data_IF_038751146149
#
_entry.id   IF_038751146149
#
_cell.length_a   1.000
_cell.length_b   1.000
_cell.length_c   1.000
_cell.angle_alpha   90.00
_cell.angle_beta   90.00
_cell.angle_gamma   90.00
#
_symmetry.space_group_name_H-M   'P 1'
#
loop_
_entity.id
_entity.type
_entity.pdbx_description
1 polymer ?
#
# COMPACT_ATOMS: atom_id res chain seq x y z
N UNK A 1 -8.14 63.34 -34.47
CA UNK A 1 -7.30 63.60 -32.91
C UNK A 1 -7.59 62.12 -32.39
N UNK A 2 -7.25 61.67 -31.48
CA UNK A 2 -6.90 60.31 -30.62
C UNK A 2 -7.95 59.65 -30.07
N UNK A 3 -8.33 58.58 -30.41
CA UNK A 3 -7.77 57.57 -29.57
C UNK A 3 -8.19 57.28 -28.06
N UNK A 4 -8.60 55.41 -28.36
CA UNK A 4 -8.57 55.11 -26.79
C UNK A 4 -10.11 55.11 -26.53
N UNK A 5 -10.66 53.52 -26.42
CA UNK A 5 -9.76 52.44 -25.97
C UNK A 5 -11.10 50.95 -26.07
N UNK A 6 -10.58 49.82 -25.99
CA UNK A 6 -11.22 48.79 -26.00
C UNK A 6 -11.66 48.05 -24.82
N UNK A 7 -12.84 47.98 -24.98
CA UNK A 7 -13.40 47.30 -23.71
C UNK A 7 -13.34 45.64 -24.16
N UNK A 8 -12.50 45.01 -23.41
CA UNK A 8 -11.74 43.93 -23.97
C UNK A 8 -13.18 42.89 -22.55
N UNK A 9 -13.59 42.11 -22.97
CA UNK A 9 -14.43 41.36 -22.30
C UNK A 9 -13.46 40.67 -21.26
N UNK A 10 -13.72 40.97 -20.09
CA UNK A 10 -13.13 40.24 -18.88
C UNK A 10 -14.21 39.55 -18.63
N UNK A 11 -13.62 38.38 -18.71
CA UNK A 11 -14.40 36.74 -18.44
C UNK A 11 -14.49 36.69 -17.02
N UNK A 12 -15.54 36.55 -16.62
CA UNK A 12 -15.42 36.63 -14.82
C UNK A 12 -14.29 35.44 -14.63
N UNK A 13 -13.50 35.50 -13.60
CA UNK A 13 -13.23 33.88 -13.16
C UNK A 13 -14.49 32.65 -13.04
N UNK A 14 -14.34 31.92 -13.60
CA UNK A 14 -15.38 30.69 -13.06
C UNK A 14 -14.62 30.31 -11.80
N UNK A 15 -15.47 31.03 -10.40
CA UNK A 15 -15.71 30.57 -9.51
C UNK A 15 -16.26 29.31 -9.00
N UNK A 16 -14.89 28.23 -8.98
CA UNK A 16 -15.32 26.96 -8.47
C UNK A 16 -15.16 26.01 -9.51
N UNK A 17 -13.71 25.79 -10.14
CA UNK A 17 -12.68 25.08 -10.74
C UNK A 17 -12.37 24.31 -9.52
N UNK A 18 -12.37 22.85 -9.13
CA UNK A 18 -12.03 22.61 -8.10
C UNK A 18 -10.23 22.42 -8.59
N UNK A 19 -9.78 23.47 -7.48
CA UNK A 19 -8.18 23.22 -7.52
C UNK A 19 -8.09 21.61 -7.38
N UNK A 20 -6.97 21.11 -8.39
CA UNK A 20 -6.68 19.69 -8.07
C UNK A 20 -5.72 19.69 -6.64
N UNK A 21 -6.40 19.73 -5.77
CA UNK A 21 -5.84 19.63 -4.46
C UNK A 21 -5.20 18.15 -4.25
N UNK A 22 -4.04 18.13 -4.34
CA UNK A 22 -3.29 17.05 -4.50
C UNK A 22 -3.53 16.80 -2.80
N UNK A 23 -3.55 14.96 -3.35
CA UNK A 23 -3.83 14.47 -1.39
C UNK A 23 -2.50 15.01 -0.73
N UNK A 24 -3.09 15.15 0.63
CA UNK A 24 -1.40 15.26 1.12
C UNK A 24 -0.86 14.33 1.54
N UNK A 25 0.39 14.06 1.73
CA UNK A 25 1.44 13.36 1.50
C UNK A 25 1.00 12.18 2.85
N UNK A 26 0.60 10.88 2.80
CA UNK A 26 0.18 9.98 3.44
C UNK A 26 1.44 9.82 4.67
N UNK A 27 1.15 9.51 5.83
CA UNK A 27 1.92 8.89 7.10
C UNK A 27 2.26 7.16 6.59
N UNK A 28 1.73 6.47 6.15
CA UNK A 28 2.04 5.06 5.41
C UNK A 28 3.14 5.48 4.24
N UNK A 29 3.69 6.64 3.95
CA UNK A 29 4.83 6.79 2.81
C UNK A 29 5.83 7.50 3.72
N UNK A 30 6.25 7.05 5.26
CA UNK A 30 7.32 7.73 5.47
C UNK A 30 7.59 6.62 6.54
N UNK A 31 9.12 6.86 6.77
CA UNK A 31 10.13 5.73 7.39
C UNK A 31 9.48 5.88 9.30
N UNK A 32 9.41 7.08 9.27
CA UNK A 32 9.03 7.61 10.62
C UNK A 32 7.84 6.54 11.34
N UNK A 33 7.12 6.88 10.37
CA UNK A 33 5.69 5.68 10.72
C UNK A 33 5.76 4.52 10.60
N UNK A 34 7.01 3.82 10.01
CA UNK A 34 6.91 2.17 10.10
C UNK A 34 7.92 2.05 11.13
N UNK A 35 9.13 2.62 11.76
CA UNK A 35 9.58 3.01 12.56
C UNK A 35 8.76 2.39 14.18
N UNK A 36 7.70 3.46 14.02
CA UNK A 36 7.00 3.92 15.48
C UNK A 36 6.16 2.54 15.21
N UNK A 37 5.88 1.81 14.04
CA UNK A 37 5.05 0.89 14.08
C UNK A 37 5.63 -0.39 14.52
N UNK A 38 6.61 -0.48 14.19
CA UNK A 38 7.45 -2.03 14.58
C UNK A 38 7.87 -2.10 15.94
N UNK A 39 7.84 -0.74 16.59
CA UNK A 39 8.55 -0.56 18.09
C UNK A 39 7.78 -1.56 18.86
N UNK A 40 6.27 -0.41 18.10
CA UNK A 40 4.42 -1.06 19.42
C UNK A 40 4.97 -2.94 19.17
N UNK A 41 4.84 -3.14 17.67
CA UNK A 41 4.46 -4.44 17.75
C UNK A 41 5.39 -5.17 18.20
N UNK A 42 6.96 -4.67 18.23
CA UNK A 42 7.64 -5.70 18.79
C UNK A 42 7.37 -5.59 20.87
N UNK A 43 7.12 -4.75 21.36
CA UNK A 43 6.70 -4.34 22.56
C UNK A 43 5.46 -5.34 22.94
N UNK A 44 4.61 -4.83 22.04
CA UNK A 44 3.21 -6.24 21.93
C UNK A 44 3.70 -7.72 21.87
N UNK A 45 4.72 -8.14 21.22
CA UNK A 45 5.13 -9.73 20.79
C UNK A 45 5.86 -9.77 22.09
N UNK A 46 6.43 -8.79 22.57
CA UNK A 46 7.82 -9.45 24.39
C UNK A 46 6.47 -9.14 25.67
N UNK A 47 5.15 -8.81 25.68
CA UNK A 47 4.42 -8.97 26.78
C UNK A 47 3.44 -9.80 26.60
N UNK A 48 2.59 -10.00 25.53
CA UNK A 48 1.77 -10.88 25.17
C UNK A 48 1.89 -12.14 24.04
N UNK A 49 3.04 -12.02 23.66
CA UNK A 49 3.15 -13.31 22.71
C UNK A 49 2.44 -12.72 21.00
N UNK A 50 1.61 -11.17 21.08
CA UNK A 50 1.38 -10.84 19.85
C UNK A 50 2.22 -10.86 18.58
N UNK A 51 1.51 -11.95 17.51
CA UNK A 51 2.39 -11.83 16.51
C UNK A 51 2.44 -10.79 15.60
N UNK A 52 1.60 -9.92 15.75
CA UNK A 52 1.11 -8.66 15.00
C UNK A 52 0.20 -8.69 14.19
N UNK A 53 -0.68 -8.01 13.42
CA UNK A 53 -1.35 -7.65 12.24
C UNK A 53 -1.51 -8.51 11.27
N UNK A 54 -2.30 -9.07 10.58
CA UNK A 54 -2.46 -9.56 9.17
C UNK A 54 -3.37 -8.63 8.38
N UNK A 55 -2.29 -7.44 7.58
CA UNK A 55 -3.21 -6.60 6.81
C UNK A 55 -4.29 -6.69 5.22
N UNK A 56 -3.53 -7.70 4.72
CA UNK A 56 -4.96 -8.69 3.82
C UNK A 56 -5.40 -9.91 3.98
N UNK A 57 -5.14 -10.01 5.22
CA UNK A 57 -6.51 -11.44 5.16
C UNK A 57 -5.71 -12.92 4.91
N UNK A 58 -6.45 -13.87 5.20
CA UNK A 58 -5.91 -15.35 4.69
C UNK A 58 -6.72 -15.55 2.85
N UNK A 59 -7.62 -14.51 2.52
CA UNK A 59 -8.15 -14.96 1.59
C UNK A 59 -7.55 -14.34 0.23
N UNK A 60 -6.44 -12.79 0.49
CA UNK A 60 -5.78 -12.59 -0.86
C UNK A 60 -4.60 -13.03 -0.89
N UNK A 61 -4.18 -14.35 0.89
CA UNK A 61 -2.68 -14.96 0.47
C UNK A 61 -3.38 -16.40 -0.24
N UNK A 62 -4.87 -17.04 -0.44
CA UNK A 62 -5.22 -18.02 -1.30
C UNK A 62 -5.31 -17.55 -2.18
N UNK A 63 -5.99 -16.73 -2.73
CA UNK A 63 -6.00 -16.29 -3.72
C UNK A 63 -4.36 -16.20 -5.22
N UNK A 64 -3.66 -15.83 -4.17
CA UNK A 64 -2.14 -15.33 -4.67
C UNK A 64 -1.45 -17.17 -4.58
N UNK A 65 -2.06 -17.85 -3.64
CA UNK A 65 -1.72 -19.39 -4.02
C UNK A 65 -2.01 -19.68 -5.26
N UNK A 66 -3.18 -20.01 -5.66
CA UNK A 66 -4.20 -20.76 -6.30
C UNK A 66 -3.40 -20.06 -7.46
N UNK A 67 -3.32 -18.44 -7.41
CA UNK A 67 -2.65 -18.22 -9.06
C UNK A 67 -1.09 -18.62 -9.66
N UNK A 68 -0.39 -18.85 -8.46
CA UNK A 68 0.66 -19.34 -8.59
C UNK A 68 0.49 -20.94 -8.97
N UNK A 69 -0.27 -21.93 -8.41
CA UNK A 69 -0.40 -23.20 -9.13
C UNK A 69 -1.16 -23.34 -10.44
N UNK A 70 -1.97 -22.05 -10.65
CA UNK A 70 -2.59 -22.27 -12.34
C UNK A 70 -1.09 -21.72 -12.99
N UNK A 71 -0.39 -20.84 -12.79
CA UNK A 71 0.89 -20.75 -13.59
C UNK A 71 1.79 -21.74 -13.48
N UNK A 72 2.08 -22.97 -12.49
CA UNK A 72 2.71 -24.38 -12.51
C UNK A 72 4.43 -23.22 -12.22
N UNK A 73 4.36 -22.12 -11.23
CA UNK A 73 5.47 -22.04 -10.62
C UNK A 73 6.20 -22.30 -10.15
N UNK A 74 7.72 -22.70 -10.58
CA UNK A 74 8.29 -24.15 -9.83
C UNK A 74 8.65 -23.88 -8.51
N UNK A 75 9.02 -25.08 -7.97
CA UNK A 75 8.91 -25.07 -6.67
C UNK A 75 10.44 -24.76 -5.66
N UNK A 76 11.24 -24.41 -6.75
CA UNK A 76 12.37 -23.87 -6.49
C UNK A 76 12.56 -22.34 -6.94
N UNK A 77 11.38 -22.08 -6.98
CA UNK A 77 11.33 -20.19 -7.65
C UNK A 77 12.05 -19.10 -6.36
N UNK A 78 12.82 -18.74 -7.07
CA UNK A 78 12.79 -17.34 -5.32
C UNK A 78 11.79 -16.63 -5.36
N UNK A 79 11.13 -15.98 -4.39
CA UNK A 79 10.35 -15.31 -3.92
C UNK A 79 10.53 -14.36 -3.16
N UNK A 80 10.22 -13.07 -3.55
CA UNK A 80 10.90 -11.78 -2.65
C UNK A 80 9.22 -10.95 -2.07
N UNK A 81 8.76 -10.97 -0.76
CA UNK A 81 7.76 -10.30 -0.29
C UNK A 81 8.05 -9.07 0.04
N UNK A 82 7.71 -8.15 -0.80
CA UNK A 82 7.78 -6.92 -0.07
C UNK A 82 6.85 -5.98 0.82
N UNK A 83 7.19 -5.25 2.26
CA UNK A 83 6.10 -5.25 3.11
C UNK A 83 5.55 -5.94 4.08
N UNK A 84 6.50 -6.97 3.74
CA UNK A 84 5.49 -8.24 4.48
C UNK A 84 4.97 -8.84 6.01
N UNK A 85 5.33 -7.44 6.89
CA UNK A 85 5.30 -7.35 8.03
C UNK A 85 5.93 -8.89 8.62
N UNK A 86 4.92 -9.26 9.43
CA UNK A 86 5.45 -10.41 10.46
C UNK A 86 5.58 -11.42 9.45
N UNK A 87 5.49 -11.21 8.21
CA UNK A 87 5.99 -12.76 7.42
C UNK A 87 4.73 -13.83 7.20
N UNK A 88 3.82 -13.86 7.51
CA UNK A 88 2.36 -14.69 7.21
C UNK A 88 2.54 -15.04 6.19
N UNK A 89 2.39 -14.44 5.09
CA UNK A 89 2.26 -14.49 3.65
C UNK A 89 3.64 -15.69 3.63
N UNK A 90 4.81 -15.36 3.69
CA UNK A 90 5.74 -16.72 3.22
C UNK A 90 6.06 -17.95 4.21
N UNK A 91 5.54 -17.88 5.22
CA UNK A 91 5.06 -19.04 6.23
C UNK A 91 3.72 -19.59 5.29
N UNK A 92 2.61 -18.85 4.89
CA UNK A 92 1.65 -19.46 4.81
C UNK A 92 2.16 -20.26 2.82
N UNK A 93 2.81 -19.96 2.73
CA UNK A 93 3.77 -20.17 1.33
C UNK A 93 4.18 -21.65 1.45
N UNK A 94 5.27 -21.83 2.68
CA UNK A 94 6.56 -22.98 2.69
C UNK A 94 5.10 -23.77 2.73
N UNK A 95 4.07 -23.84 3.92
CA UNK A 95 2.68 -24.76 4.43
C UNK A 95 2.21 -25.08 3.56
N UNK A 96 2.10 -24.48 2.59
CA UNK A 96 0.69 -24.40 1.39
C UNK A 96 1.58 -25.33 0.30
N UNK A 97 2.69 -25.26 0.04
CA UNK A 97 3.64 -25.47 -1.09
C UNK A 97 4.34 -27.25 -1.01
N UNK A 98 4.40 -27.16 0.27
CA UNK A 98 4.52 -28.36 0.72
C UNK A 98 3.24 -29.56 1.00
N UNK A 99 3.01 -30.30 0.30
CA UNK A 99 2.73 -31.41 -0.21
C UNK A 99 2.40 -32.37 -1.34
N UNK A 100 3.44 -32.94 -2.07
CA UNK A 100 3.03 -33.48 -2.68
C UNK A 100 3.14 -34.90 -2.14
#
# INVERSE_FOLDING_TARGET
>A
MSAGGGAGLAARPREGSPEAGGFAPSALGTREHWDAVYERELHSFQEYGDTGEIWFGEESMSRLVRWMQEHEIPLGAAVLDIGTGNGVLLVELVGKIRFH
#
